data_IF_894026404850
#
_entry.id   IF_894026404850
#
_cell.length_a   1.000
_cell.length_b   1.000
_cell.length_c   1.000
_cell.angle_alpha   90.00
_cell.angle_beta   90.00
_cell.angle_gamma   90.00
#
_symmetry.space_group_name_H-M   'P 1'
#
loop_
_entity.id
_entity.type
_entity.pdbx_description
1 polymer ?
#
# COMPACT_ATOMS: atom_id res chain seq x y z
N UNK A 1 4.40 -51.73 -47.35
CA UNK A 1 3.36 -50.83 -47.21
C UNK A 1 3.22 -49.36 -46.83
N UNK A 2 2.49 -49.07 -47.32
CA UNK A 2 2.73 -47.20 -47.09
C UNK A 2 1.18 -47.09 -46.26
N UNK A 3 2.16 -47.08 -44.72
CA UNK A 3 0.74 -46.51 -44.07
C UNK A 3 0.11 -45.00 -43.77
N UNK A 4 -1.44 -44.54 -43.58
CA UNK A 4 -1.85 -43.65 -43.63
C UNK A 4 -2.07 -43.03 -42.64
N UNK A 5 -1.98 -42.12 -41.97
CA UNK A 5 -1.99 -41.69 -40.20
C UNK A 5 -3.71 -40.67 -40.86
N UNK A 6 -4.72 -41.52 -40.07
CA UNK A 6 -5.72 -40.43 -40.53
C UNK A 6 -6.69 -40.12 -38.92
N UNK A 7 -7.24 -38.54 -38.94
CA UNK A 7 -7.67 -38.41 -37.71
C UNK A 7 -9.16 -38.89 -37.90
N UNK A 8 -10.18 -39.48 -36.79
CA UNK A 8 -11.52 -39.92 -36.60
C UNK A 8 -11.94 -38.86 -37.91
N UNK A 9 -11.92 -37.56 -37.83
CA UNK A 9 -13.04 -37.09 -38.83
C UNK A 9 -12.68 -37.65 -40.42
N UNK A 10 -11.60 -37.91 -40.36
CA UNK A 10 -10.76 -38.60 -41.91
C UNK A 10 -11.36 -39.95 -42.32
N UNK A 11 -11.24 -40.39 -41.27
CA UNK A 11 -11.71 -42.01 -40.86
C UNK A 11 -13.34 -42.42 -41.73
N UNK A 12 -14.24 -41.37 -40.53
CA UNK A 12 -15.87 -40.96 -40.74
C UNK A 12 -15.68 -40.95 -42.51
N UNK A 13 -15.17 -39.90 -42.82
CA UNK A 13 -15.60 -39.23 -44.14
C UNK A 13 -15.33 -40.49 -45.21
N UNK A 14 -14.05 -41.62 -45.27
CA UNK A 14 -14.01 -42.86 -45.84
C UNK A 14 -15.28 -43.28 -45.90
N UNK A 15 -15.70 -43.77 -45.03
CA UNK A 15 -16.66 -44.80 -44.54
C UNK A 15 -18.19 -44.13 -45.12
N UNK A 16 -18.56 -43.08 -44.84
CA UNK A 16 -19.68 -42.37 -45.62
C UNK A 16 -19.58 -42.16 -47.10
N UNK A 17 -18.52 -41.48 -47.54
CA UNK A 17 -18.12 -41.49 -48.77
C UNK A 17 -18.05 -42.84 -49.97
N UNK A 18 -17.80 -43.46 -49.03
CA UNK A 18 -17.83 -45.33 -49.60
C UNK A 18 -18.87 -45.73 -49.57
N UNK A 19 -19.82 -45.46 -48.67
CA UNK A 19 -21.41 -46.13 -48.80
C UNK A 19 -22.33 -44.71 -50.13
N UNK A 20 -21.44 -43.70 -50.11
CA UNK A 20 -21.56 -43.41 -50.85
C UNK A 20 -21.90 -43.49 -52.45
N UNK A 21 -20.60 -43.89 -52.91
CA UNK A 21 -20.29 -44.36 -53.91
C UNK A 21 -20.44 -46.05 -54.34
N UNK A 22 -21.25 -46.74 -53.07
CA UNK A 22 -21.47 -48.15 -53.65
C UNK A 22 -23.43 -47.62 -53.79
N UNK A 23 -23.68 -46.54 -53.83
CA UNK A 23 -25.36 -46.22 -54.06
C UNK A 23 -25.80 -46.45 -52.98
N UNK A 24 -25.59 -46.46 -51.42
CA UNK A 24 -26.10 -47.37 -50.23
C UNK A 24 -27.03 -46.01 -49.62
N UNK A 25 -26.18 -44.83 -50.21
CA UNK A 25 -27.12 -43.25 -49.02
C UNK A 25 -26.84 -42.82 -50.27
N UNK A 26 -27.81 -41.54 -50.44
CA UNK A 26 -27.73 -40.91 -51.62
C UNK A 26 -26.74 -39.13 -51.01
N UNK A 27 -26.28 -38.21 -51.42
CA UNK A 27 -25.78 -37.19 -51.81
C UNK A 27 -26.27 -36.52 -50.21
N UNK A 28 -27.69 -36.06 -50.08
CA UNK A 28 -28.25 -35.35 -49.50
C UNK A 28 -28.16 -36.30 -47.55
N UNK A 29 -27.82 -36.96 -47.63
CA UNK A 29 -28.29 -38.01 -46.36
C UNK A 29 -26.30 -38.31 -45.87
N UNK A 30 -25.52 -38.14 -46.79
CA UNK A 30 -24.35 -38.14 -46.93
C UNK A 30 -23.85 -36.61 -46.07
N UNK A 31 -24.64 -35.67 -46.96
CA UNK A 31 -24.23 -34.18 -46.38
C UNK A 31 -24.94 -34.16 -45.00
N UNK A 32 -25.80 -34.44 -44.55
CA UNK A 32 -25.96 -34.66 -42.97
C UNK A 32 -25.34 -35.59 -42.17
N UNK A 33 -25.02 -36.76 -42.44
CA UNK A 33 -23.93 -37.76 -41.63
C UNK A 33 -22.49 -36.98 -41.22
N UNK A 34 -21.89 -35.72 -42.42
CA UNK A 34 -20.91 -35.20 -42.64
C UNK A 34 -21.03 -33.97 -42.26
N UNK A 35 -21.84 -33.18 -41.66
CA UNK A 35 -22.29 -32.20 -41.17
C UNK A 35 -22.23 -31.14 -42.23
N UNK A 36 -21.88 -31.50 -43.14
CA UNK A 36 -21.10 -30.56 -44.71
C UNK A 36 -22.14 -30.10 -45.76
N UNK A 37 -21.82 -29.06 -46.32
CA UNK A 37 -23.10 -28.53 -47.58
C UNK A 37 -22.67 -29.93 -48.64
N UNK A 38 -23.87 -30.22 -49.45
CA UNK A 38 -24.06 -31.25 -50.41
C UNK A 38 -22.81 -30.97 -51.75
N UNK A 39 -22.54 -29.09 -51.69
CA UNK A 39 -21.74 -28.97 -52.37
C UNK A 39 -20.08 -29.10 -51.98
N UNK A 40 -19.86 -29.60 -50.84
CA UNK A 40 -18.78 -29.51 -50.57
C UNK A 40 -18.73 -31.35 -50.42
N UNK A 41 -19.51 -32.10 -49.92
CA UNK A 41 -19.85 -33.47 -50.33
C UNK A 41 -19.63 -33.72 -51.90
N UNK A 42 -19.58 -33.39 -53.07
CA UNK A 42 -18.80 -33.53 -54.54
C UNK A 42 -17.61 -33.09 -54.19
N UNK A 43 -16.89 -32.30 -53.39
CA UNK A 43 -15.82 -32.22 -53.65
C UNK A 43 -15.30 -32.82 -53.06
N UNK A 44 -15.52 -33.29 -51.93
CA UNK A 44 -15.09 -34.58 -51.02
C UNK A 44 -15.02 -35.66 -51.84
N UNK A 45 -16.30 -36.31 -52.50
CA UNK A 45 -16.22 -37.42 -53.12
C UNK A 45 -15.05 -37.29 -54.44
N UNK A 46 -14.95 -36.48 -55.02
CA UNK A 46 -14.10 -35.86 -56.24
C UNK A 46 -12.85 -36.09 -56.05
N UNK A 47 -12.37 -35.75 -55.19
CA UNK A 47 -11.28 -35.90 -53.95
C UNK A 47 -11.00 -37.25 -53.89
N UNK A 48 -11.70 -38.27 -53.25
CA UNK A 48 -11.65 -39.78 -52.96
C UNK A 48 -11.78 -40.43 -53.87
N UNK A 49 -12.76 -40.09 -55.19
CA UNK A 49 -12.62 -41.28 -56.11
C UNK A 49 -11.05 -41.09 -56.93
N UNK A 50 -10.61 -39.48 -56.96
CA UNK A 50 -9.15 -39.75 -57.99
C UNK A 50 -7.90 -40.16 -56.79
N UNK A 51 -8.12 -39.70 -55.75
CA UNK A 51 -6.64 -40.09 -54.79
C UNK A 51 -7.05 -40.75 -53.51
N UNK A 52 -8.28 -41.67 -53.43
CA UNK A 52 -8.68 -42.32 -52.77
C UNK A 52 -8.27 -41.93 -51.15
N UNK A 53 -8.63 -42.69 -50.08
CA UNK A 53 -8.32 -41.79 -48.94
C UNK A 53 -7.78 -41.15 -48.68
N UNK A 54 -6.14 -41.19 -49.36
CA UNK A 54 -5.00 -39.69 -49.67
C UNK A 54 -6.13 -38.47 -49.82
N UNK A 55 -6.33 -38.54 -50.40
CA UNK A 55 -7.76 -36.90 -50.78
C UNK A 55 -8.29 -36.72 -49.85
N UNK A 56 -8.91 -37.21 -48.64
CA UNK A 56 -9.82 -36.67 -47.48
C UNK A 56 -8.62 -35.78 -46.35
N UNK A 57 -7.28 -36.31 -46.37
CA UNK A 57 -6.52 -35.64 -45.81
C UNK A 57 -6.52 -34.66 -45.73
N UNK A 58 -6.37 -32.83 -44.75
CA UNK A 58 -6.76 -32.16 -44.55
C UNK A 58 -5.03 -31.40 -45.68
N UNK A 59 -5.33 -30.91 -46.69
CA UNK A 59 -3.97 -30.31 -47.64
C UNK A 59 -2.82 -29.72 -46.59
N UNK A 60 -3.64 -28.76 -45.72
CA UNK A 60 -2.21 -28.48 -44.56
C UNK A 60 -1.53 -29.38 -43.80
N UNK A 61 -2.15 -30.10 -43.64
CA UNK A 61 -1.72 -31.81 -42.52
C UNK A 61 -0.16 -31.47 -43.11
N UNK A 62 1.04 -31.31 -41.84
CA UNK A 62 1.99 -31.29 -41.81
C UNK A 62 3.06 -29.98 -42.34
N UNK A 63 2.41 -29.04 -43.10
CA UNK A 63 2.70 -27.66 -44.19
C UNK A 63 2.72 -26.54 -42.32
N UNK A 64 4.16 -25.68 -42.47
CA UNK A 64 3.73 -24.70 -41.65
C UNK A 64 2.91 -23.72 -41.96
N UNK A 65 2.22 -23.24 -40.98
CA UNK A 65 1.13 -22.32 -41.28
C UNK A 65 1.56 -21.24 -41.76
N UNK A 66 0.68 -20.43 -42.36
CA UNK A 66 1.01 -19.28 -43.31
C UNK A 66 1.29 -17.64 -42.69
N UNK A 67 0.86 -17.82 -41.24
CA UNK A 67 0.99 -16.92 -39.86
C UNK A 67 2.12 -17.34 -39.15
N UNK A 68 3.30 -18.75 -39.57
CA UNK A 68 4.10 -18.75 -38.86
C UNK A 68 5.28 -17.83 -38.43
N UNK A 69 5.64 -17.30 -37.22
CA UNK A 69 7.18 -16.09 -37.26
C UNK A 69 8.00 -16.98 -38.05
N UNK A 70 8.67 -16.00 -39.13
CA UNK A 70 9.77 -15.92 -39.15
C UNK A 70 11.45 -16.70 -38.61
N UNK A 71 11.25 -17.71 -39.65
CA UNK A 71 12.84 -18.42 -38.27
C UNK A 71 13.74 -18.13 -37.34
N UNK A 72 13.97 -16.47 -38.51
CA UNK A 72 15.26 -15.34 -38.06
C UNK A 72 14.97 -15.08 -36.92
N UNK A 73 13.42 -14.53 -37.15
CA UNK A 73 13.14 -13.23 -35.70
C UNK A 73 12.79 -14.30 -34.63
N UNK A 74 12.38 -15.78 -34.45
CA UNK A 74 12.32 -16.20 -33.78
C UNK A 74 13.52 -16.83 -32.89
N UNK A 75 14.63 -17.53 -33.33
CA UNK A 75 15.73 -17.24 -33.04
C UNK A 75 16.19 -15.79 -32.23
N UNK A 76 16.50 -14.63 -33.24
CA UNK A 76 16.54 -13.01 -32.36
C UNK A 76 15.44 -13.28 -30.93
N UNK A 77 14.38 -13.16 -30.96
CA UNK A 77 13.10 -13.36 -29.74
C UNK A 77 13.61 -14.34 -28.21
N UNK A 78 14.54 -15.51 -29.11
CA UNK A 78 14.91 -16.55 -27.77
C UNK A 78 15.81 -15.99 -27.69
N UNK A 79 16.81 -15.34 -27.95
CA UNK A 79 18.35 -14.94 -27.88
C UNK A 79 17.76 -13.72 -26.83
N UNK A 80 17.10 -13.06 -27.02
CA UNK A 80 16.58 -11.91 -25.96
C UNK A 80 15.77 -12.38 -24.80
N UNK A 81 14.81 -13.36 -25.21
CA UNK A 81 14.33 -14.05 -23.79
C UNK A 81 15.49 -15.21 -22.88
N UNK A 82 16.07 -15.58 -23.56
CA UNK A 82 17.35 -16.11 -22.72
C UNK A 82 18.34 -14.67 -21.70
N UNK A 83 18.65 -13.81 -22.91
CA UNK A 83 19.52 -13.60 -22.32
C UNK A 83 19.00 -12.23 -21.03
N UNK A 84 18.06 -11.32 -21.33
CA UNK A 84 17.23 -10.48 -20.90
C UNK A 84 16.07 -10.57 -19.99
N UNK A 85 15.55 -11.43 -20.71
CA UNK A 85 14.42 -12.01 -20.39
C UNK A 85 13.50 -13.19 -19.59
N UNK A 86 14.90 -13.79 -18.80
CA UNK A 86 14.54 -15.56 -18.27
C UNK A 86 13.59 -15.61 -17.22
N UNK A 87 12.96 -14.38 -16.20
CA UNK A 87 12.00 -14.60 -15.64
C UNK A 87 10.57 -13.86 -15.83
N UNK A 88 10.79 -13.34 -16.95
CA UNK A 88 9.52 -12.44 -17.25
C UNK A 88 8.57 -12.97 -17.64
N UNK A 89 7.15 -13.19 -17.05
CA UNK A 89 5.92 -13.65 -17.78
C UNK A 89 5.82 -12.94 -19.61
N UNK A 90 4.99 -14.15 -20.06
CA UNK A 90 4.93 -13.63 -21.75
C UNK A 90 4.48 -12.57 -21.95
N UNK A 91 3.63 -11.99 -21.35
CA UNK A 91 2.80 -10.77 -21.70
C UNK A 91 3.92 -9.39 -21.54
N UNK A 92 4.35 -9.43 -20.45
CA UNK A 92 5.61 -8.59 -20.04
C UNK A 92 7.01 -8.48 -20.95
N UNK A 93 7.16 -9.67 -21.14
CA UNK A 93 8.11 -10.01 -22.38
C UNK A 93 7.97 -9.35 -23.91
N UNK A 94 6.88 -9.85 -24.22
CA UNK A 94 6.04 -9.34 -25.53
C UNK A 94 5.87 -7.82 -25.32
N UNK A 95 6.01 -6.99 -24.45
CA UNK A 95 5.65 -5.83 -24.27
C UNK A 95 7.13 -4.89 -23.96
N UNK A 96 8.38 -5.67 -23.66
CA UNK A 96 9.49 -5.07 -23.42
C UNK A 96 10.30 -5.28 -24.87
N UNK A 97 9.76 -6.48 -25.71
CA UNK A 97 10.35 -6.55 -26.98
C UNK A 97 9.86 -5.30 -28.07
N UNK A 98 8.65 -5.00 -28.06
CA UNK A 98 7.84 -4.08 -28.50
C UNK A 98 8.96 -2.95 -28.08
N UNK A 99 9.04 -2.25 -26.64
CA UNK A 99 9.75 -1.47 -25.72
C UNK A 99 10.69 -0.97 -26.46
N UNK A 100 11.83 -2.16 -26.21
CA UNK A 100 13.32 -1.72 -26.11
C UNK A 100 14.31 -2.64 -27.74
N UNK A 101 13.34 -3.39 -28.41
CA UNK A 101 13.66 -3.78 -29.53
C UNK A 101 12.90 -4.14 -30.35
N UNK A 102 12.01 -3.05 -30.70
CA UNK A 102 10.94 -2.80 -32.02
C UNK A 102 10.30 -4.32 -32.71
N UNK A 103 10.06 -5.25 -31.27
CA UNK A 103 10.06 -6.41 -32.16
C UNK A 103 8.27 -6.54 -31.63
N UNK A 104 7.53 -6.20 -32.85
CA UNK A 104 6.03 -6.77 -32.89
C UNK A 104 6.00 -8.00 -32.90
N UNK A 105 4.89 -8.97 -31.39
CA UNK A 105 5.17 -10.56 -31.30
C UNK A 105 4.04 -10.04 -30.42
N UNK A 106 2.45 -11.02 -30.94
CA UNK A 106 1.57 -11.71 -29.75
C UNK A 106 1.84 -12.19 -28.48
N UNK A 107 1.62 -11.53 -27.48
CA UNK A 107 1.73 -12.49 -26.13
C UNK A 107 1.54 -13.81 -26.10
N UNK A 108 0.40 -14.39 -26.90
CA UNK A 108 0.12 -16.03 -27.15
C UNK A 108 1.13 -16.87 -27.42
N UNK A 109 2.16 -16.24 -29.10
CA UNK A 109 2.84 -16.93 -29.41
C UNK A 109 4.45 -16.92 -28.65
N UNK A 110 4.67 -15.72 -28.24
CA UNK A 110 5.42 -14.97 -26.97
C UNK A 110 5.47 -16.68 -25.98
N UNK A 111 4.21 -17.32 -25.35
CA UNK A 111 3.35 -17.97 -24.42
C UNK A 111 4.16 -19.07 -25.00
N UNK A 112 3.77 -19.25 -26.28
CA UNK A 112 4.00 -21.09 -26.86
C UNK A 112 5.34 -20.84 -27.11
N UNK A 113 6.29 -19.99 -27.91
CA UNK A 113 7.80 -20.01 -27.44
C UNK A 113 8.59 -20.50 -26.01
N UNK A 114 7.86 -19.84 -25.34
CA UNK A 114 8.59 -19.34 -23.85
C UNK A 114 8.38 -21.26 -23.14
N UNK A 115 7.14 -21.67 -23.55
CA UNK A 115 6.68 -23.18 -23.33
C UNK A 115 7.55 -24.20 -23.49
N UNK A 116 7.44 -24.06 -24.92
CA UNK A 116 8.53 -24.61 -25.57
C UNK A 116 10.08 -25.10 -25.01
N UNK A 117 10.10 -23.85 -24.92
CA UNK A 117 11.92 -23.71 -24.52
C UNK A 117 12.16 -24.21 -23.02
N UNK A 118 11.08 -24.19 -22.10
CA UNK A 118 11.02 -24.40 -20.74
C UNK A 118 10.77 -23.23 -19.93
N UNK A 119 11.77 -21.80 -20.21
CA UNK A 119 11.77 -20.62 -19.74
C UNK A 119 10.15 -20.44 -19.36
N UNK A 120 8.90 -20.96 -19.49
CA UNK A 120 8.00 -20.45 -18.38
C UNK A 120 7.07 -21.86 -18.28
N UNK A 121 6.33 -21.69 -17.23
CA UNK A 121 5.12 -22.53 -17.25
C UNK A 121 4.10 -22.03 -16.40
N UNK A 122 2.63 -22.34 -17.12
CA UNK A 122 1.31 -22.03 -16.62
C UNK A 122 0.89 -22.09 -15.22
N UNK A 123 1.18 -21.09 -14.33
CA UNK A 123 0.58 -21.41 -12.84
C UNK A 123 -0.65 -22.13 -12.92
N UNK A 124 -0.59 -23.24 -12.16
CA UNK A 124 -1.86 -24.28 -11.51
C UNK A 124 -2.81 -24.09 -11.65
N UNK A 125 -3.89 -23.54 -11.88
CA UNK A 125 -4.99 -22.78 -11.33
C UNK A 125 -5.57 -22.77 -10.12
N UNK A 126 -5.51 -21.98 -9.51
CA UNK A 126 -5.66 -21.78 -7.72
C UNK A 126 -7.46 -22.49 -8.05
N UNK A 127 -7.42 -23.71 -6.54
CA UNK A 127 -8.61 -24.20 -6.58
C UNK A 127 -9.79 -23.03 -6.32
N UNK A 128 -10.52 -22.93 -7.03
CA UNK A 128 -12.17 -22.43 -7.24
C UNK A 128 -12.29 -21.90 -5.62
N UNK A 129 -12.18 -20.83 -5.06
CA UNK A 129 -12.32 -20.43 -3.55
C UNK A 129 -14.06 -20.28 -3.73
N UNK A 130 -14.66 -20.36 -2.74
CA UNK A 130 -15.76 -19.97 -2.34
C UNK A 130 -16.16 -18.89 -2.82
N UNK A 131 -17.55 -18.79 -3.29
CA UNK A 131 -17.88 -17.48 -3.85
C UNK A 131 -17.93 -16.33 -2.91
N UNK A 132 -17.07 -15.42 -3.07
CA UNK A 132 -16.85 -13.92 -2.30
C UNK A 132 -17.82 -12.94 -3.01
N UNK A 133 -18.35 -12.19 -2.16
CA UNK A 133 -19.03 -10.92 -2.55
C UNK A 133 -17.55 -9.89 -3.14
N UNK A 134 -18.12 -9.56 -4.32
CA UNK A 134 -17.31 -8.61 -4.64
C UNK A 134 -17.48 -6.51 -4.18
N UNK A 135 -17.02 -6.17 -3.70
CA UNK A 135 -17.18 -5.14 -3.40
C UNK A 135 -16.96 -4.20 -4.67
N UNK A 136 -18.10 -3.55 -5.06
CA UNK A 136 -18.06 -2.62 -6.36
C UNK A 136 -17.02 -1.43 -5.85
N UNK A 137 -16.21 -1.14 -7.00
CA UNK A 137 -15.56 0.35 -7.30
C UNK A 137 -16.33 1.29 -6.43
N UNK A 138 -15.53 2.64 -6.26
CA UNK A 138 -16.34 3.87 -6.14
C UNK A 138 -16.42 4.63 -7.56
N UNK A 139 -17.48 5.82 -7.62
CA UNK A 139 -17.56 5.90 -8.55
C UNK A 139 -17.08 6.96 -8.88
N UNK A 140 -16.15 8.10 -8.09
CA UNK A 140 -15.27 8.99 -8.45
C UNK A 140 -14.02 9.07 -7.62
N UNK A 141 -13.41 9.54 -8.80
CA UNK A 141 -11.72 9.81 -8.42
C UNK A 141 -11.68 10.33 -7.00
N UNK A 142 -10.71 10.18 -6.45
CA UNK A 142 -10.67 10.84 -4.56
C UNK A 142 -12.03 10.89 -3.91
N UNK A 143 -12.85 9.77 -4.14
CA UNK A 143 -13.74 9.42 -3.17
C UNK A 143 -13.14 8.45 -2.16
N UNK A 144 -12.24 7.50 -2.30
CA UNK A 144 -11.55 6.98 -1.73
C UNK A 144 -10.17 6.19 -2.09
N UNK A 145 -9.27 6.29 -1.24
CA UNK A 145 -7.58 5.86 -1.63
C UNK A 145 -7.57 4.59 -0.55
N UNK A 146 -7.08 3.65 -1.44
CA UNK A 146 -6.33 2.34 -0.60
C UNK A 146 -4.73 2.96 -0.50
N UNK A 147 -4.09 2.56 0.65
CA UNK A 147 -3.00 2.86 0.90
C UNK A 147 -2.56 1.91 1.95
N UNK A 148 -1.15 1.19 1.39
CA UNK A 148 -0.56 0.15 2.06
C UNK A 148 1.28 0.51 2.16
N UNK A 149 1.85 -0.14 2.94
CA UNK A 149 3.26 -0.48 2.51
C UNK A 149 3.41 -1.46 1.96
N UNK A 150 4.51 -2.11 0.92
CA UNK A 150 4.74 -3.38 0.26
C UNK A 150 6.61 -3.45 0.53
N UNK A 151 6.63 -4.34 1.94
CA UNK A 151 8.45 -4.71 1.93
C UNK A 151 8.41 -5.75 1.02
N UNK A 152 9.64 -5.78 0.57
CA UNK A 152 10.22 -6.56 -0.65
C UNK A 152 11.79 -6.59 -0.87
N UNK A 153 12.07 -7.21 -1.64
CA UNK A 153 13.96 -7.09 -2.38
C UNK A 153 13.24 -6.77 -3.58
N UNK A 154 13.34 -5.64 -3.35
CA UNK A 154 12.56 -4.02 -4.91
C UNK A 154 14.17 -4.42 -6.08
N UNK A 155 15.01 -4.09 -4.97
CA UNK A 155 16.21 -3.84 -5.77
C UNK A 155 17.31 -4.91 -6.09
N UNK A 156 16.56 -6.63 -5.84
CA UNK A 156 17.24 -7.72 -5.75
C UNK A 156 18.97 -7.60 -4.94
N UNK A 157 19.17 -7.10 -4.47
CA UNK A 157 20.46 -7.14 -3.42
C UNK A 157 21.13 -5.72 -4.18
N UNK A 158 20.88 -5.32 -5.21
CA UNK A 158 21.41 -4.20 -6.03
C UNK A 158 21.69 -2.90 -4.97
N UNK A 159 22.83 -2.39 -5.07
CA UNK A 159 23.40 -1.07 -4.09
C UNK A 159 23.60 -1.73 -2.61
N UNK A 160 23.48 -3.02 -2.07
CA UNK A 160 23.67 -3.84 -0.55
C UNK A 160 22.11 -3.26 0.47
N UNK A 161 21.20 -3.31 -0.45
CA UNK A 161 19.49 -2.87 -0.17
C UNK A 161 18.92 -4.57 -0.51
N UNK A 162 18.95 -5.17 0.80
CA UNK A 162 18.05 -6.17 0.57
C UNK A 162 16.44 -6.57 0.60
N UNK A 163 16.14 -4.86 1.58
CA UNK A 163 14.69 -4.81 1.71
C UNK A 163 14.08 -3.84 2.10
N UNK A 164 13.38 -3.04 1.11
CA UNK A 164 12.51 -1.72 1.33
C UNK A 164 11.47 -2.03 1.12
N UNK A 165 10.43 -1.02 1.53
CA UNK A 165 9.50 -0.39 1.83
C UNK A 165 8.91 0.44 0.25
N UNK A 166 8.00 -0.17 -0.30
CA UNK A 166 7.33 0.61 -0.84
C UNK A 166 5.93 0.93 -0.86
N UNK A 167 5.85 2.49 0.10
CA UNK A 167 4.25 3.31 0.14
C UNK A 167 3.81 3.41 -1.26
N UNK A 168 2.22 2.93 -1.30
CA UNK A 168 1.56 2.82 -2.49
C UNK A 168 0.39 3.45 -1.80
N UNK A 169 -0.33 4.68 -2.79
CA UNK A 169 -1.84 4.87 -3.00
C UNK A 169 -2.54 4.46 -3.72
N UNK A 170 -3.91 4.02 -4.37
CA UNK A 170 -4.65 3.39 -5.20
C UNK A 170 -6.04 3.82 -5.40
N UNK A 171 -6.14 4.60 -6.06
CA UNK A 171 -7.61 5.30 -6.02
C UNK A 171 -8.73 4.03 -6.40
N UNK A 172 -9.53 4.00 -5.63
CA UNK A 172 -10.58 2.63 -5.61
C UNK A 172 -11.32 2.82 -7.01
N UNK A 173 -11.95 3.78 -7.77
CA UNK A 173 -12.93 3.93 -8.82
C UNK A 173 -11.68 3.83 -9.98
N UNK A 174 -10.34 4.14 -10.08
CA UNK A 174 -10.14 4.04 -11.43
C UNK A 174 -8.85 3.41 -11.69
N UNK A 175 -8.29 2.46 -9.97
CA UNK A 175 -7.48 1.49 -10.00
C UNK A 175 -5.84 2.12 -10.23
N UNK A 176 -5.92 3.83 -10.43
CA UNK A 176 -5.14 4.23 -11.16
C UNK A 176 -3.95 3.95 -9.62
N UNK A 177 -2.98 4.13 -9.81
CA UNK A 177 -1.56 4.75 -8.46
C UNK A 177 -1.41 6.05 -8.56
N UNK A 178 -1.78 7.20 -7.66
CA UNK A 178 -1.58 8.38 -7.65
C UNK A 178 -0.46 8.68 -6.76
N UNK A 179 0.06 7.74 -6.08
CA UNK A 179 1.46 8.20 -5.58
C UNK A 179 1.87 6.76 -5.10
N UNK A 180 3.57 6.53 -5.38
CA UNK A 180 4.27 5.87 -4.78
C UNK A 180 5.67 5.81 -4.45
N UNK A 181 6.62 6.21 -3.49
CA UNK A 181 7.39 6.22 -3.00
C UNK A 181 7.96 4.99 -1.69
N UNK A 182 9.73 4.94 -2.39
CA UNK A 182 10.27 3.57 -1.69
C UNK A 182 10.77 4.80 -0.55
N UNK A 183 10.62 4.30 0.93
CA UNK A 183 11.17 4.26 1.76
C UNK A 183 11.58 3.47 2.70
N UNK A 184 12.84 3.84 4.17
CA UNK A 184 13.16 2.91 4.70
C UNK A 184 12.04 1.51 5.12
N UNK A 185 11.14 2.00 5.90
CA UNK A 185 10.52 1.66 6.33
C UNK A 185 8.66 2.48 6.59
N UNK A 186 7.86 1.85 6.94
CA UNK A 186 6.42 2.02 7.28
C UNK A 186 6.27 2.44 8.63
N UNK A 187 7.01 3.74 9.09
CA UNK A 187 7.16 4.22 9.90
C UNK A 187 5.90 6.15 10.00
N UNK A 188 6.20 6.36 11.11
CA UNK A 188 5.40 7.75 11.43
C UNK A 188 5.93 8.93 10.29
N UNK A 189 7.12 9.25 10.32
CA UNK A 189 7.56 10.42 9.66
C UNK A 189 7.61 9.96 7.93
N UNK A 190 7.85 9.04 7.44
CA UNK A 190 7.71 8.02 5.95
C UNK A 190 6.41 8.37 5.33
N UNK A 191 5.09 7.95 6.09
CA UNK A 191 3.92 8.20 6.23
C UNK A 191 3.64 9.56 6.24
N UNK A 192 4.19 10.25 7.32
CA UNK A 192 3.95 11.92 6.83
C UNK A 192 4.06 12.27 5.74
N UNK A 193 5.59 12.27 5.86
CA UNK A 193 6.11 13.04 4.04
C UNK A 193 5.27 12.54 3.46
N UNK A 194 4.98 10.90 2.67
CA UNK A 194 4.43 10.77 1.69
C UNK A 194 2.97 11.14 1.71
N UNK A 195 1.75 11.17 2.64
CA UNK A 195 0.44 12.10 2.48
C UNK A 195 0.83 13.62 2.40
N UNK A 196 2.08 14.48 3.35
CA UNK A 196 2.48 15.88 2.84
C UNK A 196 2.87 16.02 0.99
N UNK A 197 3.11 15.40 0.92
CA UNK A 197 3.30 15.38 -0.95
C UNK A 197 2.20 15.38 -1.45
N UNK A 198 1.66 13.88 -1.10
CA UNK A 198 0.34 14.07 -1.71
C UNK A 198 -1.29 15.27 -2.00
N UNK A 199 -1.09 15.80 -0.49
CA UNK A 199 -2.28 16.38 -0.34
C UNK A 199 -2.24 17.85 -1.17
N UNK A 200 -0.31 18.17 -1.09
CA UNK A 200 -0.10 19.36 -1.70
C UNK A 200 -0.12 19.23 -3.36
N UNK A 201 0.03 17.68 -3.68
CA UNK A 201 -0.47 17.67 -5.10
C UNK A 201 -1.94 17.49 -5.67
N UNK A 202 -2.34 16.96 -5.31
CA UNK A 202 -3.61 16.33 -5.62
C UNK A 202 -4.79 16.66 -4.56
N UNK A 203 -4.62 17.26 -3.84
CA UNK A 203 -5.48 17.95 -2.70
C UNK A 203 -5.91 16.85 -1.98
N UNK A 204 -7.03 17.09 -1.02
CA UNK A 204 -7.38 16.12 -0.01
C UNK A 204 -8.44 15.27 -0.33
N UNK A 205 -8.40 13.89 -0.15
CA UNK A 205 -9.08 12.84 -0.73
C UNK A 205 -10.21 13.31 0.22
N UNK A 206 -11.63 12.27 0.00
CA UNK A 206 -12.58 12.20 0.93
C UNK A 206 -12.70 11.41 2.14
N UNK A 207 -11.65 9.97 1.38
CA UNK A 207 -11.69 8.92 2.61
C UNK A 207 -10.35 8.29 2.27
N UNK A 208 -9.13 7.47 3.42
CA UNK A 208 -8.55 6.93 2.84
C UNK A 208 -8.90 5.38 3.33
N UNK A 209 -8.35 4.39 2.84
CA UNK A 209 -8.80 2.92 3.16
C UNK A 209 -7.01 2.59 3.45
N UNK A 210 -7.37 1.95 4.78
CA UNK A 210 -6.27 1.44 5.80
C UNK A 210 -6.29 0.40 6.47
N UNK A 211 -4.79 -0.54 6.57
CA UNK A 211 -4.89 -1.55 7.52
C UNK A 211 -4.87 -1.14 9.09
N UNK A 212 -5.51 -2.35 9.76
CA UNK A 212 -5.63 -1.89 11.14
C UNK A 212 -3.53 -2.44 11.66
N UNK A 213 -3.02 -1.56 10.93
CA UNK A 213 -1.39 -1.36 11.47
C UNK A 213 -1.73 -0.29 12.41
N UNK A 214 -0.25 -0.73 13.56
CA UNK A 214 0.13 0.18 15.02
C UNK A 214 -0.04 2.05 14.41
N UNK A 215 0.60 2.11 13.46
CA UNK A 215 0.91 3.48 12.62
C UNK A 215 -0.26 4.22 12.38
N UNK A 216 -1.48 3.46 12.44
CA UNK A 216 -3.01 4.04 11.74
C UNK A 216 -3.92 4.08 12.95
N UNK A 217 -3.82 2.87 13.48
CA UNK A 217 -4.83 2.99 14.41
C UNK A 217 -3.86 2.14 15.78
N UNK A 218 -4.37 2.90 17.16
CA UNK A 218 -4.27 1.93 18.40
C UNK A 218 -5.11 1.39 18.08
N UNK A 219 -4.58 -0.12 18.23
CA UNK A 219 -4.95 -1.22 18.53
C UNK A 219 -5.06 -2.04 20.37
N UNK A 220 -4.63 -1.01 21.26
CA UNK A 220 -4.73 -1.38 22.49
C UNK A 220 -5.59 -1.47 23.22
N UNK A 221 -6.06 -2.27 24.44
CA UNK A 221 -7.35 -2.22 25.12
C UNK A 221 -7.53 -1.08 25.90
N UNK A 222 -6.71 -0.34 26.30
CA UNK A 222 -6.75 0.84 27.12
C UNK A 222 -7.30 1.80 25.98
N UNK A 223 -7.03 2.25 24.72
CA UNK A 223 -7.57 2.93 23.37
C UNK A 223 -8.76 2.56 23.14
N UNK A 224 -9.35 1.35 23.32
CA UNK A 224 -10.67 1.24 23.20
C UNK A 224 -11.74 1.87 24.12
N UNK A 225 -11.13 1.96 25.42
CA UNK A 225 -11.66 2.48 26.76
C UNK A 225 -11.99 4.18 26.42
N UNK A 226 -10.79 4.64 25.66
CA UNK A 226 -10.41 5.96 25.65
C UNK A 226 -10.74 6.75 24.26
N UNK A 227 -11.97 6.88 23.90
CA UNK A 227 -11.96 7.57 21.91
C UNK A 227 -11.33 9.03 22.03
N UNK A 228 -10.46 9.56 22.74
CA UNK A 228 -9.64 10.40 22.39
C UNK A 228 -8.35 9.63 21.73
N UNK A 229 -8.05 8.73 22.53
CA UNK A 229 -6.52 7.83 21.63
C UNK A 229 -6.23 8.09 20.11
N UNK A 230 -5.69 9.14 19.49
CA UNK A 230 -5.40 8.69 18.03
C UNK A 230 -4.50 8.29 17.76
N UNK A 231 -3.82 7.72 16.79
CA UNK A 231 -2.28 8.22 15.91
C UNK A 231 -1.93 9.07 15.96
N UNK A 232 -0.43 9.26 15.37
CA UNK A 232 -0.54 10.51 14.79
C UNK A 232 -0.98 10.89 13.73
N UNK A 233 -1.29 9.74 12.62
CA UNK A 233 -2.11 9.32 11.64
C UNK A 233 -3.39 9.94 11.23
N UNK A 234 -3.93 9.44 12.35
CA UNK A 234 -5.82 9.58 12.70
C UNK A 234 -5.71 10.97 13.24
N UNK A 235 -4.70 12.03 13.73
CA UNK A 235 -4.91 12.96 14.10
C UNK A 235 -4.50 14.14 13.12
N UNK A 236 -3.42 13.81 12.13
CA UNK A 236 -3.42 14.27 11.15
C UNK A 236 -4.78 14.24 9.63
N UNK A 237 -5.40 13.24 9.60
CA UNK A 237 -6.15 13.03 9.02
C UNK A 237 -7.90 13.70 9.50
N UNK A 238 -7.83 13.90 10.69
CA UNK A 238 -8.82 14.70 11.59
C UNK A 238 -8.55 16.30 11.29
N UNK A 239 -6.99 16.99 11.29
CA UNK A 239 -6.93 18.05 10.55
C UNK A 239 -7.26 19.06 9.87
N UNK A 240 -7.06 17.54 8.51
CA UNK A 240 -7.63 17.79 7.37
C UNK A 240 -8.73 17.66 7.03
N UNK A 241 -9.87 16.89 8.02
CA UNK A 241 -11.26 16.44 7.50
C UNK A 241 -11.19 15.10 6.65
N UNK A 242 -10.06 15.07 6.58
CA UNK A 242 -9.93 13.38 5.88
C UNK A 242 -10.82 12.12 6.86
N UNK A 243 -11.45 11.28 6.26
CA UNK A 243 -11.72 9.72 6.78
C UNK A 243 -11.22 8.91 6.56
N UNK A 244 -10.51 8.37 8.09
CA UNK A 244 -9.62 7.32 7.70
C UNK A 244 -10.79 6.12 7.66
N UNK A 245 -10.64 4.95 7.01
CA UNK A 245 -11.17 3.64 6.90
C UNK A 245 -10.81 2.65 7.46
N UNK A 246 -11.03 1.87 8.21
CA UNK A 246 -9.54 0.48 8.98
C UNK A 246 -10.36 -0.46 8.35
N UNK A 247 -9.98 -1.87 7.75
CA UNK A 247 -9.92 -2.67 7.35
C UNK A 247 -11.02 -3.75 7.88
N UNK A 248 -11.81 -4.33 8.25
CA UNK A 248 -11.77 -5.35 9.26
C UNK A 248 -11.55 -6.67 8.77
N UNK A 249 -11.18 -7.01 7.11
CA UNK A 249 -10.77 -8.38 6.52
C UNK A 249 -9.85 -7.88 5.69
N UNK A 250 -8.92 -8.93 5.35
CA UNK A 250 -7.73 -8.56 4.50
C UNK A 250 -8.42 -8.75 2.84
N UNK A 251 -9.10 -9.26 2.72
CA UNK A 251 -10.42 -9.06 1.42
C UNK A 251 -10.96 -7.75 0.97
N UNK A 252 -11.17 -6.80 1.85
CA UNK A 252 -11.13 -5.66 1.99
C UNK A 252 -10.28 -4.75 1.11
N UNK A 253 -9.11 -4.90 1.11
CA UNK A 253 -7.63 -4.29 0.75
C UNK A 253 -7.43 -5.09 -0.45
N UNK A 254 -8.55 -5.74 -0.79
CA UNK A 254 -7.89 -6.60 -2.80
C UNK A 254 -7.35 -6.12 -4.19
N UNK A 255 -7.81 -4.68 -3.44
CA UNK A 255 -6.99 -3.54 -4.84
C UNK A 255 -5.35 -3.10 -4.88
N UNK A 256 -5.20 -2.77 -3.34
CA UNK A 256 -4.13 -2.52 -3.04
C UNK A 256 -3.01 -3.81 -2.83
N UNK A 257 -3.34 -4.89 -2.49
CA UNK A 257 -2.74 -6.25 -2.65
C UNK A 257 -2.36 -6.93 -4.40
N UNK A 258 -3.17 -6.72 -4.76
CA UNK A 258 -3.10 -6.99 -6.19
C UNK A 258 -2.14 -6.20 -7.33
N UNK A 259 -2.22 -4.46 -6.25
CA UNK A 259 -1.22 -3.55 -6.83
C UNK A 259 0.20 -4.14 -6.81
N UNK A 260 -0.18 -4.33 -5.65
CA UNK A 260 1.43 -4.97 -5.35
C UNK A 260 2.24 -6.52 -5.73
N UNK A 261 1.34 -7.52 -6.00
CA UNK A 261 1.42 -8.58 -6.83
C UNK A 261 1.86 -7.93 -8.17
N UNK A 262 1.00 -7.04 -8.47
CA UNK A 262 1.65 -6.92 -10.03
C UNK A 262 2.92 -5.84 -10.11
N UNK A 263 3.04 -5.17 -9.39
CA UNK A 263 4.25 -4.33 -8.84
C UNK A 263 5.46 -5.27 -8.49
N UNK A 264 5.76 -5.96 -8.00
CA UNK A 264 6.17 -7.08 -7.11
C UNK A 264 6.98 -8.17 -8.52
N UNK A 265 6.07 -8.08 -9.32
CA UNK A 265 6.44 -8.84 -10.72
C UNK A 265 6.85 -7.79 -11.65
N UNK A 266 6.40 -6.61 -11.82
CA UNK A 266 6.82 -5.60 -12.81
C UNK A 266 7.43 -4.92 -12.36
N UNK A 267 7.93 -4.02 -11.59
CA UNK A 267 8.96 -2.58 -10.99
C UNK A 267 9.49 -3.49 -10.90
N UNK A 268 10.38 -4.72 -10.07
CA UNK A 268 11.66 -5.16 -10.05
C UNK A 268 12.81 -5.53 -11.09
N UNK A 269 11.65 -5.96 -12.47
CA UNK A 269 12.73 -6.35 -13.53
C UNK A 269 12.78 -4.54 -14.37
N UNK A 270 11.55 -3.66 -13.97
CA UNK A 270 11.81 -2.35 -14.58
C UNK A 270 13.34 -2.01 -13.94
N UNK A 271 13.26 -1.79 -12.52
CA UNK A 271 14.40 -1.40 -11.92
C UNK A 271 15.71 -2.09 -12.18
N UNK A 272 15.62 -3.27 -12.51
CA UNK A 272 17.11 -4.31 -12.92
C UNK A 272 17.52 -3.71 -14.26
N UNK A 273 16.31 -3.58 -15.45
CA UNK A 273 16.73 -2.95 -16.93
C UNK A 273 17.00 -1.78 -16.55
N UNK A 274 16.65 -0.45 -15.87
CA UNK A 274 17.06 0.56 -15.56
C UNK A 274 18.56 0.80 -15.02
N UNK A 275 18.92 -0.40 -14.52
CA UNK A 275 19.89 -0.39 -13.50
C UNK A 275 19.89 0.11 -11.95
N UNK A 276 18.81 0.80 -11.71
CA UNK A 276 18.42 1.74 -10.95
C UNK A 276 18.78 0.63 -8.94
N UNK A 277 19.92 1.30 -8.57
CA UNK A 277 20.15 0.59 -7.00
C UNK A 277 20.37 1.41 -5.96
N UNK A 278 19.63 2.54 -5.77
CA UNK A 278 19.31 3.39 -4.45
C UNK A 278 18.17 3.53 -4.38
N UNK A 279 17.54 3.78 -3.53
CA UNK A 279 16.06 4.40 -2.92
C UNK A 279 16.03 5.73 -3.91
N UNK A 280 16.82 6.77 -3.77
CA UNK A 280 16.63 8.30 -4.33
C UNK A 280 16.79 7.82 -5.68
N UNK A 281 17.22 6.95 -6.76
CA UNK A 281 17.25 6.59 -7.66
C UNK A 281 15.95 5.77 -8.28
N UNK A 282 15.46 5.21 -7.35
CA UNK A 282 14.15 4.66 -7.50
C UNK A 282 12.94 5.37 -7.39
N UNK A 283 12.72 6.01 -6.73
CA UNK A 283 11.62 7.50 -6.43
C UNK A 283 11.54 8.23 -8.08
N UNK A 284 13.24 8.62 -8.27
CA UNK A 284 13.19 9.36 -9.53
C UNK A 284 12.84 8.65 -10.62
N UNK A 285 13.11 7.22 -10.42
CA UNK A 285 12.41 6.55 -12.18
C UNK A 285 10.62 6.39 -11.48
N UNK A 286 10.53 6.13 -10.14
CA UNK A 286 9.01 6.01 -10.23
C UNK A 286 7.97 7.22 -10.90
N UNK A 287 8.95 8.51 -11.04
CA UNK A 287 8.02 9.82 -11.52
C UNK A 287 7.92 9.61 -13.29
N UNK A 288 8.65 8.68 -13.86
CA UNK A 288 8.46 8.26 -15.11
C UNK A 288 7.87 7.10 -15.47
N UNK A 289 7.80 5.79 -14.40
CA UNK A 289 7.44 4.59 -14.91
C UNK A 289 5.32 4.96 -14.26
N UNK A 290 5.39 5.44 -13.02
CA UNK A 290 3.49 5.55 -12.94
C UNK A 290 2.85 5.94 -13.93
N UNK A 291 3.07 7.09 -14.60
CA UNK A 291 2.75 7.52 -15.91
C UNK A 291 1.89 6.42 -16.71
N UNK A 292 2.83 5.60 -17.35
CA UNK A 292 3.10 4.32 -18.44
C UNK A 292 2.26 3.09 -17.57
N UNK A 293 2.59 2.90 -16.22
CA UNK A 293 2.15 1.74 -15.63
C UNK A 293 0.46 2.58 -15.64
N UNK A 294 0.11 3.69 -15.42
CA UNK A 294 -1.72 3.97 -14.97
C UNK A 294 -2.36 3.91 -16.39
N UNK A 295 -1.55 4.36 -17.44
CA UNK A 295 -1.89 4.30 -19.15
C UNK A 295 -2.63 3.05 -19.56
N UNK A 296 -1.61 2.11 -18.37
CA UNK A 296 -2.27 0.44 -19.04
C UNK A 296 -3.07 -0.50 -18.37
N UNK A 297 -3.31 0.15 -17.00
CA UNK A 297 -3.88 -0.36 -15.56
C UNK A 297 -4.88 -0.06 -15.05
N UNK A 298 -4.85 1.51 -14.99
CA UNK A 298 -6.07 1.77 -14.73
C UNK A 298 -7.22 1.93 -15.87
N UNK A 299 -8.71 2.93 -15.53
CA UNK A 299 -10.07 2.27 -15.83
C UNK A 299 -10.66 3.51 -15.68
N UNK A 300 -11.77 3.88 -16.49
CA UNK A 300 -12.19 5.34 -16.27
C UNK A 300 -13.26 5.19 -15.55
N UNK A 301 -13.52 6.46 -14.04
CA UNK A 301 -14.59 6.11 -13.21
C UNK A 301 -15.52 6.26 -13.87
N UNK A 302 -16.78 6.04 -13.28
CA UNK A 302 -17.64 5.70 -13.42
C UNK A 302 -18.46 7.33 -13.81
N UNK A 303 -18.29 7.81 -13.08
CA UNK A 303 -18.21 9.78 -12.62
C UNK A 303 -17.23 10.36 -12.84
N UNK A 304 -17.00 11.29 -13.70
CA UNK A 304 -16.48 12.00 -13.90
C UNK A 304 -15.90 13.36 -13.00
N UNK A 305 -15.89 13.14 -11.95
CA UNK A 305 -16.09 14.14 -11.18
C UNK A 305 -14.91 14.08 -10.03
N UNK A 306 -14.07 14.66 -9.87
CA UNK A 306 -12.84 14.65 -8.98
C UNK A 306 -13.48 15.01 -7.29
N UNK A 307 -13.55 14.33 -6.84
CA UNK A 307 -13.70 14.51 -4.99
C UNK A 307 -12.76 14.87 -4.55
N UNK A 308 -11.41 15.86 -4.29
CA UNK A 308 -10.62 16.02 -3.94
C UNK A 308 -11.11 17.11 -3.59
N UNK A 309 -10.62 17.48 -2.24
CA UNK A 309 -10.66 18.79 -1.69
C UNK A 309 -9.62 19.97 -1.94
N UNK A 310 -9.25 21.31 -2.01
CA UNK A 310 -8.53 22.13 -2.46
C UNK A 310 -8.44 22.00 -0.77
N UNK A 311 -6.78 22.59 -0.29
CA UNK A 311 -6.33 22.74 0.67
C UNK A 311 -6.84 24.35 0.65
N UNK A 312 -7.10 24.55 1.80
CA UNK A 312 -7.26 26.01 2.05
C UNK A 312 -6.16 26.90 2.23
N UNK A 313 -6.47 28.10 2.57
CA UNK A 313 -4.58 28.96 2.77
C UNK A 313 -4.26 28.69 4.38
N UNK A 314 -5.60 28.10 5.09
CA UNK A 314 -4.67 27.78 6.82
C UNK A 314 -4.28 26.46 6.79
N UNK A 315 -4.92 25.53 5.47
CA UNK A 315 -4.24 24.34 5.62
C UNK A 315 -3.29 24.47 5.32
N UNK A 316 -2.70 25.07 4.04
CA UNK A 316 -0.98 25.77 3.69
C UNK A 316 -0.26 25.82 5.35
N UNK A 317 -0.53 26.75 5.60
CA UNK A 317 0.12 27.51 7.18
C UNK A 317 0.32 26.45 7.95
N UNK A 318 -0.37 25.72 7.81
CA UNK A 318 0.07 24.46 8.98
C UNK A 318 0.16 23.11 8.90
N UNK A 319 0.44 22.71 7.53
CA UNK A 319 0.83 21.71 6.92
C UNK A 319 1.94 20.70 7.52
N UNK A 320 3.42 21.87 7.99
CA UNK A 320 4.23 21.41 8.49
C UNK A 320 3.81 20.70 10.00
N UNK A 321 3.32 21.72 10.54
CA UNK A 321 2.51 20.74 12.29
C UNK A 321 1.49 19.59 12.02
N UNK A 322 1.11 19.93 11.06
CA UNK A 322 -0.52 18.43 10.70
C UNK A 322 0.11 17.07 10.49
N UNK A 323 1.74 17.79 9.61
CA UNK A 323 2.29 15.77 9.32
C UNK A 323 3.52 16.53 10.01
N UNK A 324 3.07 16.56 11.28
CA UNK A 324 4.55 16.20 12.12
C UNK A 324 3.95 15.03 13.47
N UNK A 325 5.20 14.62 14.11
CA UNK A 325 5.31 13.57 14.93
C UNK A 325 5.11 14.92 16.13
N UNK A 326 3.66 14.16 17.66
CA UNK A 326 3.48 15.49 18.10
C UNK A 326 3.37 15.15 19.39
N UNK A 327 4.26 15.34 20.40
CA UNK A 327 4.69 14.05 21.65
C UNK A 327 4.29 15.59 22.49
N UNK A 328 3.41 14.72 23.78
CA UNK A 328 2.65 16.17 24.85
C UNK A 328 3.92 15.47 26.08
N UNK A 329 4.19 17.18 26.40
CA UNK A 329 5.88 16.78 28.01
C UNK A 329 4.99 17.88 28.59
N UNK A 330 5.36 17.78 29.88
CA UNK A 330 4.79 18.72 31.01
C UNK A 330 6.03 19.07 30.97
N UNK A 331 5.44 20.81 31.33
CA UNK A 331 6.50 22.12 31.66
C UNK A 331 7.07 21.76 33.46
N UNK A 332 8.08 21.89 33.43
CA UNK A 332 8.43 21.56 35.14
C UNK A 332 8.16 23.11 36.08
N UNK A 333 8.69 23.14 37.01
CA UNK A 333 8.97 24.20 38.20
C UNK A 333 9.47 25.10 37.28
N UNK A 334 10.42 24.83 36.74
CA UNK A 334 11.57 25.87 35.86
C UNK A 334 11.19 25.59 34.48
N UNK A 335 10.38 25.53 34.28
CA UNK A 335 9.68 25.97 32.58
C UNK A 335 10.69 24.86 31.85
N UNK A 336 11.45 24.14 32.16
CA UNK A 336 12.04 22.47 31.53
C UNK A 336 11.21 21.97 31.40
N UNK A 337 11.88 21.11 30.25
CA UNK A 337 10.94 19.62 29.63
C UNK A 337 12.39 18.97 28.78
N UNK A 338 12.32 17.59 28.98
CA UNK A 338 13.00 16.52 28.28
C UNK A 338 12.16 16.44 26.98
N UNK A 339 13.02 15.93 25.86
CA UNK A 339 12.39 15.34 24.53
C UNK A 339 13.56 14.67 24.11
N UNK A 340 13.39 13.06 23.37
CA UNK A 340 14.71 12.88 23.25
C UNK A 340 16.37 13.16 23.25
N UNK A 341 16.26 12.69 25.06
CA UNK A 341 17.24 12.65 25.79
C UNK A 341 18.01 14.25 25.39
N UNK A 342 17.18 14.96 25.17
CA UNK A 342 17.37 16.57 25.31
C UNK A 342 16.78 17.09 26.42
N UNK A 343 17.17 18.64 26.91
CA UNK A 343 16.82 19.25 27.42
C UNK A 343 16.70 20.35 27.28
N UNK A 344 15.06 20.93 27.42
CA UNK A 344 14.47 22.27 26.67
C UNK A 344 14.45 23.49 27.93
N UNK A 345 14.72 24.63 27.81
CA UNK A 345 14.24 25.57 28.40
C UNK A 345 13.85 26.64 28.08
N UNK A 346 12.01 26.82 28.21
CA UNK A 346 10.88 27.78 27.85
C UNK A 346 11.72 29.21 28.12
N UNK A 347 11.67 30.30 27.44
CA UNK A 347 12.32 31.50 27.16
C UNK A 347 11.26 32.26 28.21
N UNK A 348 12.06 33.51 28.47
CA UNK A 348 10.89 34.14 29.45
C UNK A 348 9.57 34.67 29.00
N UNK A 349 10.20 35.13 27.61
CA UNK A 349 9.75 35.90 26.65
C UNK A 349 8.34 34.85 25.69
N UNK A 350 7.22 35.29 26.08
CA UNK A 350 6.34 33.98 24.85
C UNK A 350 5.27 35.06 24.89
N UNK A 351 4.62 34.57 23.19
CA UNK A 351 3.59 34.95 23.03
C UNK A 351 2.55 34.84 24.01
N UNK A 352 2.07 33.79 24.52
CA UNK A 352 1.14 33.00 25.47
C UNK A 352 2.00 33.04 27.43
N UNK A 353 0.57 33.43 28.37
CA UNK A 353 1.26 33.03 29.35
C UNK A 353 1.16 31.21 29.55
N UNK A 354 2.97 31.06 30.35
CA UNK A 354 3.16 29.56 30.21
C UNK A 354 3.15 29.22 31.60
N UNK A 355 2.50 28.72 32.59
CA UNK A 355 2.28 27.98 33.86
C UNK A 355 3.53 26.67 34.12
N UNK A 356 3.73 26.77 35.34
CA UNK A 356 4.28 25.63 35.86
C UNK A 356 3.15 24.14 35.72
N UNK A 357 3.88 23.33 35.28
CA UNK A 357 2.99 21.87 34.55
C UNK A 357 1.60 21.69 33.75
N UNK A 358 2.05 22.96 32.88
CA UNK A 358 1.10 23.01 31.44
C UNK A 358 1.69 22.13 30.88
N UNK A 359 1.05 21.26 30.08
CA UNK A 359 1.31 20.51 28.47
C UNK A 359 1.46 20.98 27.37
N UNK A 360 2.51 20.92 27.05
CA UNK A 360 3.53 21.65 26.01
C UNK A 360 3.43 20.59 25.29
N UNK A 361 2.79 20.71 23.59
CA UNK A 361 3.09 19.38 22.44
C UNK A 361 4.46 20.00 22.10
N UNK A 362 5.28 19.39 21.83
CA UNK A 362 6.47 19.13 20.82
C UNK A 362 6.27 18.52 19.87
N UNK A 363 6.65 19.69 18.26
CA UNK A 363 6.47 18.76 17.03
C UNK A 363 7.89 18.03 16.69
N UNK A 364 7.85 17.16 16.21
CA UNK A 364 9.13 16.91 15.46
C UNK A 364 8.67 17.21 13.83
N UNK A 365 8.99 18.02 13.06
CA UNK A 365 8.81 17.92 12.05
C UNK A 365 9.74 16.88 10.83
N UNK A 366 9.06 16.79 9.30
CA UNK A 366 9.68 16.45 8.85
C UNK A 366 11.00 16.54 8.43
N UNK A 367 11.72 18.17 8.77
CA UNK A 367 13.12 18.65 8.08
C UNK A 367 14.15 18.05 9.33
N UNK A 368 13.35 17.68 10.82
CA UNK A 368 13.91 17.12 11.81
C UNK A 368 14.42 18.49 13.22
N UNK A 369 13.31 19.26 12.38
CA UNK A 369 13.21 20.65 13.20
C UNK A 369 12.31 20.65 14.77
N UNK A 370 12.57 21.04 15.74
CA UNK A 370 11.82 20.56 16.79
C UNK A 370 11.05 22.18 17.05
N UNK A 371 9.61 22.01 17.07
CA UNK A 371 8.35 23.23 17.67
C UNK A 371 7.74 22.75 18.80
N UNK A 372 7.69 23.67 19.79
CA UNK A 372 6.96 23.76 20.79
C UNK A 372 5.53 24.63 21.15
N UNK A 373 4.27 23.87 21.16
CA UNK A 373 3.47 24.74 21.18
C UNK A 373 2.80 24.44 22.48
N UNK A 374 1.81 25.48 22.50
CA UNK A 374 0.64 25.63 23.80
C UNK A 374 -0.70 26.34 23.07
N UNK A 375 -1.48 25.71 23.48
CA UNK A 375 -3.19 26.42 22.84
C UNK A 375 -2.99 26.71 21.66
N UNK A 376 -2.13 26.03 20.61
CA UNK A 376 -1.97 26.26 19.03
C UNK A 376 -1.06 27.62 19.43
N UNK A 377 -0.25 27.67 20.03
CA UNK A 377 0.49 28.98 19.89
C UNK A 377 1.97 28.81 20.31
N UNK A 378 3.08 29.15 19.60
CA UNK A 378 4.32 28.82 19.30
C UNK A 378 4.96 29.29 20.30
N UNK A 379 5.82 28.68 20.98
CA UNK A 379 6.66 29.13 22.40
C UNK A 379 8.16 28.86 21.61
N UNK A 380 8.68 30.02 22.70
CA UNK A 380 10.41 30.29 22.43
C UNK A 380 11.31 29.77 23.50
N UNK A 381 12.01 28.87 23.00
CA UNK A 381 12.84 27.91 24.07
C UNK A 381 13.89 27.73 23.35
N UNK A 382 15.49 27.48 24.83
CA UNK A 382 16.38 27.31 24.19
C UNK A 382 16.84 25.82 24.42
N UNK A 383 17.99 25.54 23.97
CA UNK A 383 18.42 24.26 24.09
C UNK A 383 19.46 23.92 25.33
N UNK A 384 19.50 23.37 26.46
CA UNK A 384 20.49 23.32 27.24
C UNK A 384 21.23 21.96 26.83
N UNK A 385 22.54 22.36 27.62
CA UNK A 385 23.45 21.08 26.98
C UNK A 385 23.87 19.99 28.38
N UNK A 386 23.08 20.35 29.29
CA UNK A 386 23.11 19.28 30.41
C UNK A 386 21.81 19.62 31.19
N UNK A 387 21.19 18.58 31.63
CA UNK A 387 20.15 18.84 32.75
C UNK A 387 20.33 19.60 33.94
N UNK A 388 19.29 20.32 34.19
CA UNK A 388 19.73 21.24 35.39
C UNK A 388 19.33 21.09 36.72
N UNK A 389 21.06 21.16 37.15
CA UNK A 389 20.97 20.68 38.27
C UNK A 389 19.99 21.52 39.54
N UNK A 390 19.04 20.54 40.46
CA UNK A 390 18.79 21.39 41.44
C UNK A 390 19.53 22.29 41.99
N UNK A 391 19.79 24.07 42.12
CA UNK A 391 20.48 24.37 42.53
C UNK A 391 20.49 24.05 44.22
N UNK A 392 20.86 23.11 45.18
CA UNK A 392 20.56 23.25 46.53
C UNK A 392 20.32 24.40 47.24
N UNK A 393 19.20 24.21 47.62
CA UNK A 393 18.86 25.82 48.77
C UNK A 393 20.34 26.06 49.12
N UNK A 394 20.45 27.31 48.99
CA UNK A 394 21.79 27.77 49.88
C UNK A 394 21.44 27.61 51.26
N UNK A 395 21.84 26.66 52.12
CA UNK A 395 21.14 26.51 53.54
C UNK A 395 21.65 28.24 54.31
N UNK A 396 20.05 28.19 54.43
CA UNK A 396 20.52 29.50 54.96
C UNK A 396 21.28 29.69 56.60
N UNK A 397 22.40 29.96 56.44
CA UNK A 397 22.71 30.33 57.52
C UNK A 397 22.02 31.21 58.08
N UNK A 398 21.47 30.31 59.54
CA UNK A 398 21.01 31.17 60.23
C UNK A 398 22.13 32.31 61.34
N UNK A 399 21.94 33.63 60.44
CA UNK A 399 22.84 34.39 61.35
C UNK A 399 21.61 34.55 62.54
N UNK A 400 22.46 33.70 63.52
CA UNK A 400 22.10 34.32 64.82
C UNK A 400 20.73 35.07 64.84
N UNK A 401 19.76 34.46 65.12
CA UNK A 401 18.21 34.71 65.45
C UNK A 401 18.40 35.23 66.97
N UNK A 402 18.27 36.94 67.53
CA UNK A 402 18.13 36.82 68.72
C UNK A 402 17.23 35.50 69.31
N UNK A 403 17.33 35.23 70.68
CA UNK A 403 16.84 34.26 71.16
C UNK A 403 15.57 35.20 71.43
N UNK A 404 14.54 34.06 70.82
CA UNK A 404 13.03 34.79 71.37
C UNK A 404 12.94 33.88 72.67
N UNK A 405 13.11 35.19 73.69
CA UNK A 405 12.69 34.96 74.96
C UNK A 405 10.89 34.46 75.00
N UNK A 406 11.22 33.34 75.52
CA UNK A 406 9.74 32.67 75.39
C UNK A 406 8.78 33.29 76.38
N UNK A 407 7.98 33.92 75.84
CA UNK A 407 7.02 34.57 76.66
C UNK A 407 5.79 33.72 77.38
N UNK A 408 6.29 32.84 77.84
CA UNK A 408 5.29 32.05 78.76
C UNK A 408 4.00 32.53 79.08
N UNK A 409 3.25 32.43 78.64
CA UNK A 409 1.79 33.10 78.79
C UNK A 409 1.82 33.64 80.22
N UNK A 410 1.24 34.28 81.25
CA UNK A 410 0.88 34.57 82.40
C UNK A 410 0.52 33.43 83.20
N UNK A 411 0.91 32.80 84.55
CA UNK A 411 -0.04 31.74 84.92
C UNK A 411 -1.63 31.69 84.81
N UNK A 412 -2.01 33.09 85.06
CA UNK A 412 -3.49 33.21 84.78
C UNK A 412 -4.20 33.76 83.29
N UNK A 413 -3.04 33.13 82.14
CA UNK A 413 -3.55 33.16 81.15
C UNK A 413 -4.59 32.51 80.23
N UNK A 414 -5.83 32.30 79.86
CA UNK A 414 -6.88 31.98 79.41
C UNK A 414 -6.45 30.63 79.12
N UNK A 415 -5.42 29.98 78.16
CA UNK A 415 -5.10 28.93 77.36
C UNK A 415 -4.37 28.17 78.42
N UNK A 416 -3.65 28.73 79.93
CA UNK A 416 -3.56 27.60 80.83
C UNK A 416 -4.28 26.95 81.69
N UNK A 417 -5.62 27.42 81.42
CA UNK A 417 -6.85 26.89 82.01
C UNK A 417 -7.06 24.79 81.10
N UNK A 418 -6.68 23.90 81.92
CA UNK A 418 -7.31 22.81 81.75
C UNK A 418 -8.69 22.70 81.51
N UNK A 419 -8.85 22.35 80.18
CA UNK A 419 -10.25 21.61 80.26
C UNK A 419 -10.39 20.58 80.80
N UNK A 420 -11.48 21.16 81.53
CA UNK A 420 -12.14 18.78 82.13
C UNK A 420 -12.35 18.19 80.96
N UNK A 421 -12.23 17.15 81.38
CA UNK A 421 -12.54 15.94 80.40
C UNK A 421 -14.05 15.64 79.99
N UNK A 422 -14.03 15.57 79.39
CA UNK A 422 -15.95 15.33 78.88
C UNK A 422 -16.32 13.58 79.73
N UNK A 423 -17.44 13.94 80.61
CA UNK A 423 -17.40 12.83 81.50
C UNK A 423 -18.26 11.56 80.37
N UNK A 424 -16.91 10.26 80.75
CA UNK A 424 -17.57 9.21 79.76
C UNK A 424 -19.02 9.11 79.85
N UNK A 425 -19.34 8.86 78.19
CA UNK A 425 -21.08 8.19 77.90
C UNK A 425 -20.92 7.18 78.70
N UNK A 426 -22.00 6.47 79.67
CA UNK A 426 -22.59 5.54 80.16
C UNK A 426 -23.26 4.73 79.02
N UNK A 427 -22.60 3.39 78.08
CA UNK A 427 -23.50 2.79 77.26
C UNK A 427 -24.80 2.11 78.32
N UNK A 428 -25.89 2.71 78.17
CA UNK A 428 -26.89 1.51 78.18
C UNK A 428 -26.95 0.23 77.22
N UNK A 429 -26.44 -0.69 77.50
CA UNK A 429 -27.11 -1.92 77.22
C UNK A 429 -28.13 -2.07 77.22
N UNK A 430 -29.31 -2.27 76.00
CA UNK A 430 -30.84 -2.57 76.21
C UNK A 430 -30.87 -4.13 75.48
N UNK A 431 -30.54 -5.06 76.42
CA UNK A 431 -31.17 -6.69 75.64
C UNK A 431 -33.01 -6.45 75.39
N UNK A 432 -33.58 -7.05 74.39
CA UNK A 432 -34.45 -7.86 74.12
C UNK A 432 -34.72 -7.85 72.67
#
# INVERSE_FOLDING_TARGET
METLTMSKKEVDRVDILGRLLRKEINGTRASALLSVSSRQVRTLKKKFTSLGPKGLIHGNRGKPSNRRLPEKLRIRILSLLHKKYPDFGPTFASEKLVELHAITCDPKTIRSIMIGERLWAPRRGKKKSEHRDWRPRKESFGEMLQFDGSYHDWFEGRGGIRESCLLATIDDATGMVVQAVFAEHEGVLPVMGFWKEYVLKEGKPRCIYLDKFSTYKVNHRIAIENPDAKTQFQRACSDLSIQPIFANSPQAKGRVERLFDTLQDRLVKELRLARVSSVKDANAFLLAYLPKFNARFSVQPASRTNLHRPLTPNDRKSLASIFSRHTHRTAQNDFTFSFNSQWYQLTATQTIVVCKKDVVTVEEWLDGTIHVRLRNKELNYTLLPERPKKQNAIPWVLSSMPERQSNKPAADHPWRRTFLPKPARVNISANS
#
